data_IF_686463805614
#
_entry.id   IF_686463805614
#
_cell.length_a   1.000
_cell.length_b   1.000
_cell.length_c   1.000
_cell.angle_alpha   90.00
_cell.angle_beta   90.00
_cell.angle_gamma   90.00
#
_symmetry.space_group_name_H-M   'P 1'
#
loop_
_entity.id
_entity.type
_entity.pdbx_description
1 polymer ?
#
# COMPACT_ATOMS: atom_id res chain seq x y z
N UNK A 1 4.59 -10.00 1.26
CA UNK A 1 4.46 -10.95 0.38
C UNK A 1 3.32 -11.98 0.58
N UNK A 2 2.25 -11.20 0.85
CA UNK A 2 0.74 -11.95 0.75
C UNK A 2 0.06 -10.69 -0.42
N UNK A 3 -1.52 -11.29 -0.62
CA UNK A 3 -1.88 -10.30 -1.10
C UNK A 3 -3.07 -9.39 0.45
N UNK A 4 -3.44 -8.39 -0.06
CA UNK A 4 -4.29 -7.46 0.76
C UNK A 4 -5.51 -8.40 1.33
N UNK A 5 -6.05 -9.26 1.19
CA UNK A 5 -6.91 -10.24 1.83
C UNK A 5 -6.33 -11.13 3.05
N UNK A 6 -5.22 -11.49 2.37
CA UNK A 6 -4.23 -12.44 3.35
C UNK A 6 -3.92 -11.37 4.79
N UNK A 7 -3.23 -10.48 4.12
CA UNK A 7 -2.17 -9.31 5.42
C UNK A 7 -3.04 -8.43 6.38
N UNK A 8 -4.46 -8.54 6.23
CA UNK A 8 -5.77 -7.53 6.85
C UNK A 8 -5.37 -6.61 6.63
N UNK A 9 -4.53 -5.74 6.11
CA UNK A 9 -4.20 -4.34 6.41
C UNK A 9 -4.85 -3.71 4.74
N UNK A 10 -6.48 -3.79 5.35
CA UNK A 10 -7.29 -3.59 3.83
C UNK A 10 -7.63 -2.33 3.12
N UNK A 11 -7.73 -1.00 4.41
CA UNK A 11 -7.69 0.01 4.15
C UNK A 11 -6.68 1.42 5.07
N UNK A 12 -5.85 1.92 4.50
CA UNK A 12 -5.03 3.26 5.54
C UNK A 12 -5.81 3.61 6.55
N UNK A 13 -6.95 2.93 6.90
CA UNK A 13 -7.73 3.27 8.44
C UNK A 13 -7.92 1.74 9.23
N UNK A 14 -7.30 1.76 10.32
CA UNK A 14 -8.33 1.34 11.51
C UNK A 14 -9.91 1.53 11.34
N UNK A 15 -10.60 0.81 11.52
CA UNK A 15 -12.03 1.04 12.17
C UNK A 15 -12.73 -0.32 12.88
N UNK A 16 -14.16 0.38 13.53
CA UNK A 16 -15.51 -0.46 14.00
C UNK A 16 -16.15 -0.21 13.87
N UNK A 17 -17.29 -1.34 13.20
CA UNK A 17 -18.29 -0.90 12.56
C UNK A 17 -19.47 -0.79 13.67
N UNK A 18 -19.25 -1.43 14.89
CA UNK A 18 -20.28 -1.40 16.23
C UNK A 18 -20.34 0.04 16.94
N UNK A 19 -18.67 0.38 17.12
CA UNK A 19 -19.03 1.50 17.74
C UNK A 19 -18.72 2.86 16.90
N UNK A 20 -18.68 2.61 15.35
CA UNK A 20 -18.44 3.20 14.18
C UNK A 20 -17.05 4.51 14.59
N UNK A 21 -16.26 3.75 15.12
CA UNK A 21 -14.95 4.89 15.49
C UNK A 21 -14.30 4.30 13.89
N UNK A 22 -13.49 5.48 13.44
CA UNK A 22 -12.27 5.22 12.37
C UNK A 22 -11.13 5.87 13.25
N UNK A 23 -9.54 5.52 12.98
CA UNK A 23 -8.73 5.57 13.27
C UNK A 23 -7.79 6.07 12.06
N UNK A 24 -7.02 7.39 11.75
CA UNK A 24 -6.14 7.88 10.75
C UNK A 24 -4.93 6.87 11.21
N UNK A 25 -4.30 6.29 9.53
CA UNK A 25 -2.85 5.65 9.64
C UNK A 25 -1.99 5.99 10.59
N UNK A 26 -1.92 7.84 10.89
CA UNK A 26 -0.66 8.55 11.89
C UNK A 26 -1.05 7.52 13.00
N UNK A 27 -2.09 7.08 13.21
CA UNK A 27 -2.65 7.04 14.91
C UNK A 27 -2.52 5.56 15.36
N UNK A 28 -2.93 4.81 14.04
CA UNK A 28 -3.00 3.52 14.01
C UNK A 28 -1.19 2.97 14.02
N UNK A 29 -0.09 3.54 13.92
CA UNK A 29 1.04 2.91 13.73
C UNK A 29 1.66 2.20 15.10
N UNK A 30 0.73 2.33 16.43
CA UNK A 30 1.36 1.72 17.40
C UNK A 30 -0.04 0.61 18.03
N UNK A 31 -0.97 0.36 17.35
CA UNK A 31 -1.93 -0.40 17.81
C UNK A 31 -1.71 -1.99 17.19
N UNK A 32 -1.52 -2.78 18.46
CA UNK A 32 -0.77 -3.62 18.50
C UNK A 32 -2.38 -4.61 17.65
N UNK A 33 -3.04 -4.57 18.47
CA UNK A 33 -4.14 -5.29 18.01
C UNK A 33 -5.01 -4.74 16.44
N UNK A 34 -4.54 -3.83 15.59
CA UNK A 34 -4.75 -3.92 14.11
C UNK A 34 -3.49 -4.19 13.65
N UNK A 35 -2.10 -4.43 14.20
CA UNK A 35 -1.33 -4.70 12.92
C UNK A 35 -1.30 -6.32 13.38
N UNK A 36 -1.11 -6.47 14.68
CA UNK A 36 -0.60 -8.14 15.32
C UNK A 36 -1.81 -9.14 15.05
N UNK A 37 -1.85 -9.60 13.23
CA UNK A 37 -2.85 -10.54 13.09
C UNK A 37 -2.98 -11.82 14.07
N UNK A 38 -1.64 -12.08 14.63
CA UNK A 38 -1.72 -14.04 15.10
C UNK A 38 -1.23 -14.78 14.63
N UNK A 39 -1.30 -14.16 13.02
CA UNK A 39 -0.26 -14.69 11.83
C UNK A 39 1.36 -14.09 11.48
N UNK A 40 2.45 -14.83 12.54
CA UNK A 40 3.62 -14.26 11.78
C UNK A 40 3.56 -13.69 10.58
N UNK A 41 3.77 -12.58 10.60
CA UNK A 41 3.47 -11.74 8.94
C UNK A 41 5.02 -12.21 8.29
N UNK A 42 4.67 -12.22 6.86
CA UNK A 42 5.95 -12.16 6.42
C UNK A 42 6.43 -10.70 5.92
N UNK A 43 6.89 -10.12 7.04
CA UNK A 43 7.53 -8.92 7.76
C UNK A 43 8.93 -8.94 7.60
N UNK A 44 9.51 -9.20 6.38
CA UNK A 44 10.99 -9.28 5.97
C UNK A 44 11.65 -9.08 7.40
N UNK A 45 11.93 -7.58 8.57
CA UNK A 45 12.43 -7.12 9.56
C UNK A 45 12.18 -8.13 10.66
N UNK A 46 11.23 -8.84 10.79
CA UNK A 46 10.88 -9.85 12.05
C UNK A 46 11.72 -10.69 11.79
N UNK A 47 10.96 -11.36 10.69
CA UNK A 47 11.49 -12.78 10.16
C UNK A 47 13.13 -12.61 10.17
N UNK A 48 14.01 -11.62 9.56
CA UNK A 48 15.33 -11.18 9.92
C UNK A 48 15.83 -11.49 11.44
N UNK A 49 15.11 -10.30 12.08
CA UNK A 49 15.05 -10.71 13.85
C UNK A 49 15.18 -11.88 14.29
N UNK A 50 14.26 -12.96 13.74
CA UNK A 50 14.02 -14.08 14.76
C UNK A 50 14.97 -14.93 14.06
N UNK A 51 15.29 -14.85 13.36
CA UNK A 51 16.57 -15.83 12.57
C UNK A 51 17.87 -15.13 13.00
N UNK A 52 18.04 -14.50 14.13
CA UNK A 52 19.46 -14.00 14.71
C UNK A 52 20.36 -12.96 13.60
N UNK A 53 19.66 -12.41 12.80
CA UNK A 53 20.06 -11.26 11.78
C UNK A 53 19.73 -9.65 12.54
N UNK A 54 20.13 -9.03 12.04
CA UNK A 54 20.26 -7.32 12.11
C UNK A 54 19.18 -7.06 11.44
N UNK A 55 17.79 -5.99 11.76
CA UNK A 55 16.90 -5.54 10.93
C UNK A 55 16.99 -4.33 11.56
N UNK A 56 17.13 -2.95 10.39
CA UNK A 56 16.44 -1.51 11.12
C UNK A 56 15.23 -1.52 10.00
N UNK A 57 14.71 -0.01 10.64
CA UNK A 57 13.39 0.52 9.48
C UNK A 57 13.61 1.92 9.95
N UNK A 58 12.92 2.28 8.36
CA UNK A 58 12.84 3.92 8.61
C UNK A 58 11.14 4.40 7.60
N UNK A 59 10.60 4.61 8.63
CA UNK A 59 8.96 4.99 8.09
C UNK A 59 8.15 4.26 7.54
N UNK A 60 8.82 3.03 7.45
CA UNK A 60 8.09 2.30 6.18
C UNK A 60 6.93 1.86 7.19
N UNK A 61 5.77 1.47 6.73
CA UNK A 61 4.44 1.20 7.13
C UNK A 61 4.69 -0.15 8.63
N UNK A 62 4.28 -0.32 9.49
CA UNK A 62 3.80 -1.54 10.26
C UNK A 62 5.52 -1.51 11.20
N UNK A 63 6.46 -0.79 11.35
CA UNK A 63 7.74 -0.68 11.92
C UNK A 63 7.72 -0.40 13.71
N UNK A 64 6.76 0.10 13.71
CA UNK A 64 6.55 0.83 14.99
C UNK A 64 5.91 -0.40 15.79
N UNK A 65 4.81 -1.06 15.43
CA UNK A 65 4.13 -2.21 16.38
C UNK A 65 4.65 -2.98 16.62
N UNK A 66 5.22 -3.73 17.85
CA UNK A 66 5.04 -5.41 18.30
C UNK A 66 4.11 -6.19 17.72
N UNK A 67 4.94 -7.65 17.41
CA UNK A 67 4.62 -8.97 17.19
C UNK A 67 4.79 -10.02 17.50
N UNK A 68 3.69 -9.97 18.53
CA UNK A 68 4.30 -11.70 19.69
C UNK A 68 4.99 -11.02 20.06
N UNK A 69 4.57 -9.38 20.89
CA UNK A 69 5.42 -8.63 21.89
C UNK A 69 6.96 -8.87 21.79
N UNK A 70 7.49 -9.05 20.35
CA UNK A 70 8.86 -8.90 19.86
C UNK A 70 8.64 -7.40 18.92
N UNK A 71 9.55 -6.50 19.25
CA UNK A 71 9.97 -4.89 18.10
C UNK A 71 11.27 -5.78 17.39
N UNK A 72 11.27 -4.89 16.59
CA UNK A 72 12.05 -4.03 15.52
C UNK A 72 13.26 -3.83 16.35
N UNK A 73 14.76 -4.03 16.15
CA UNK A 73 15.72 -3.42 16.97
C UNK A 73 16.25 -2.43 16.99
N UNK A 74 15.63 -1.60 15.62
CA UNK A 74 15.90 -0.15 15.60
C UNK A 74 15.06 0.03 14.62
N UNK A 75 14.03 0.86 14.65
CA UNK A 75 12.83 1.70 14.44
C UNK A 75 12.38 3.16 14.55
N UNK A 76 12.98 3.90 13.35
CA UNK A 76 11.97 5.17 13.67
C UNK A 76 11.08 5.41 12.65
N UNK A 77 9.79 5.29 13.59
CA UNK A 77 8.75 6.11 13.26
C UNK A 77 8.60 7.78 12.25
N UNK A 78 7.62 7.76 11.73
CA UNK A 78 7.35 8.99 11.67
C UNK A 78 6.78 9.88 12.45
N UNK A 79 7.26 10.79 13.18
CA UNK A 79 6.24 11.28 14.05
C UNK A 79 4.79 12.39 13.86
N UNK A 80 3.60 12.14 14.63
CA UNK A 80 2.53 12.90 13.79
C UNK A 80 3.32 14.34 13.13
N UNK A 81 3.41 14.83 13.40
CA UNK A 81 4.40 16.09 12.74
C UNK A 81 5.18 16.18 11.81
N UNK A 82 5.68 14.70 11.20
CA UNK A 82 6.45 14.97 10.13
C UNK A 82 5.42 15.22 8.68
N UNK A 83 6.47 16.39 8.47
CA UNK A 83 5.66 17.13 6.84
C UNK A 83 5.66 16.46 5.65
N UNK A 84 4.17 16.07 4.89
CA UNK A 84 4.63 15.38 3.62
C UNK A 84 5.21 16.46 2.89
N UNK A 85 6.58 15.99 2.34
CA UNK A 85 7.42 15.55 0.89
C UNK A 85 8.51 16.61 1.85
N UNK A 86 9.11 16.34 2.21
CA UNK A 86 10.12 17.01 3.03
C UNK A 86 11.34 16.59 2.57
N UNK A 87 11.75 17.61 1.12
CA UNK A 87 13.37 17.03 0.27
C UNK A 87 14.11 16.95 0.92
N UNK A 88 14.52 16.91 2.98
CA UNK A 88 15.87 16.86 3.38
C UNK A 88 15.64 15.26 3.69
N UNK A 89 14.73 14.42 3.08
CA UNK A 89 14.31 13.20 3.48
C UNK A 89 15.84 12.28 2.67
N UNK A 90 16.60 13.32 1.36
CA UNK A 90 17.66 12.37 1.01
C UNK A 90 18.98 12.04 2.18
N UNK A 91 18.73 12.76 3.49
CA UNK A 91 19.65 13.04 4.16
C UNK A 91 19.84 11.62 5.35
N UNK A 92 18.60 10.75 5.31
CA UNK A 92 18.49 9.59 5.53
C UNK A 92 18.99 8.09 5.25
N UNK A 93 19.63 8.72 3.41
CA UNK A 93 20.29 7.67 2.77
C UNK A 93 21.56 7.81 3.81
N UNK A 94 21.82 8.78 4.04
CA UNK A 94 23.65 8.68 4.35
C UNK A 94 23.22 8.34 6.11
N UNK A 95 22.30 8.21 6.67
CA UNK A 95 21.96 7.74 7.71
C UNK A 95 21.93 6.29 8.15
N UNK A 96 21.13 5.55 6.73
CA UNK A 96 20.95 4.35 6.40
C UNK A 96 22.09 3.19 6.48
N UNK A 97 22.52 3.94 5.55
CA UNK A 97 24.37 3.93 4.79
C UNK A 97 24.94 3.74 6.05
N UNK A 98 25.37 4.45 7.05
CA UNK A 98 26.18 4.20 8.40
C UNK A 98 25.61 3.26 9.17
N UNK A 99 23.80 2.63 9.25
CA UNK A 99 23.99 1.79 9.70
C UNK A 99 24.02 0.22 9.09
N UNK A 100 23.86 0.07 7.84
CA UNK A 100 24.13 -0.91 6.86
C UNK A 100 25.97 -1.19 7.24
N UNK A 101 26.49 -0.22 7.35
CA UNK A 101 28.03 -0.54 6.55
C UNK A 101 28.71 -0.93 8.33
N UNK A 102 27.88 -0.68 9.58
CA UNK A 102 28.06 -0.83 10.80
C UNK A 102 27.56 -2.15 11.42
N UNK A 103 26.38 -2.37 11.44
CA UNK A 103 25.49 -2.71 12.44
C UNK A 103 24.13 -3.67 11.82
N UNK A 104 23.69 -3.75 10.33
CA UNK A 104 22.47 -4.45 10.49
C UNK A 104 22.40 -4.85 9.01
N UNK A 105 22.19 -6.17 8.91
CA UNK A 105 22.63 -6.59 7.95
C UNK A 105 21.03 -7.04 6.40
N UNK A 106 20.13 -6.16 7.18
CA UNK A 106 18.70 -5.50 6.31
C UNK A 106 17.87 -3.97 7.03
N UNK A 107 17.90 -3.55 6.18
CA UNK A 107 16.96 -2.32 6.26
C UNK A 107 15.98 -1.95 5.21
N UNK A 108 14.85 -1.23 5.52
CA UNK A 108 14.04 -0.57 4.76
C UNK A 108 13.98 0.88 5.25
N UNK A 109 13.68 2.08 4.20
CA UNK A 109 13.62 3.12 3.53
C UNK A 109 12.11 3.63 3.14
N UNK A 110 11.17 4.28 3.64
CA UNK A 110 9.92 5.01 2.79
C UNK A 110 10.20 6.45 2.94
N UNK A 111 9.67 6.85 1.41
CA UNK A 111 9.46 8.88 1.35
C UNK A 111 8.31 8.87 0.40
N UNK A 112 7.87 9.41 1.11
CA UNK A 112 6.84 10.03 0.49
C UNK A 112 6.45 10.82 -0.88
N UNK A 113 7.66 11.07 -1.23
CA UNK A 113 7.52 11.22 -2.79
C UNK A 113 7.88 10.26 -3.22
N UNK A 114 7.39 10.41 -4.83
CA UNK A 114 6.84 10.89 -5.44
C UNK A 114 5.29 11.58 -5.46
N UNK A 115 4.77 10.47 -4.54
CA UNK A 115 3.15 10.40 -4.32
C UNK A 115 2.70 11.89 -4.40
N UNK A 116 3.20 12.30 -3.09
CA UNK A 116 2.71 14.00 -2.50
C UNK A 116 2.21 14.93 -3.92
N UNK A 117 3.58 15.02 -4.88
CA UNK A 117 4.27 15.60 -5.89
C UNK A 117 2.92 15.19 -6.57
N UNK A 118 2.42 14.23 -7.28
CA UNK A 118 1.78 13.64 -8.00
C UNK A 118 0.22 13.25 -7.43
N UNK A 119 -0.09 14.01 -6.58
CA UNK A 119 -1.24 14.49 -5.82
C UNK A 119 -1.61 15.31 -5.92
N UNK A 120 -0.60 16.27 -5.78
CA UNK A 120 -0.67 17.80 -5.42
C UNK A 120 -0.88 18.50 -6.92
N UNK A 121 -0.11 17.93 -7.62
CA UNK A 121 0.15 18.55 -9.79
C UNK A 121 -0.19 16.70 -10.21
N UNK A 122 -0.85 17.34 -11.74
CA UNK A 122 -0.90 16.14 -12.83
C UNK A 122 0.82 15.43 -12.81
N UNK A 123 0.56 14.18 -12.87
CA UNK A 123 1.66 13.78 -12.97
C UNK A 123 2.32 13.99 -14.59
N UNK A 124 3.79 14.66 -14.10
CA UNK A 124 3.68 14.86 -15.34
C UNK A 124 6.08 13.78 -15.31
N UNK A 125 5.58 13.36 -16.52
CA UNK A 125 7.03 12.94 -16.97
C UNK A 125 8.17 13.52 -16.96
N UNK A 126 8.54 13.97 -15.75
CA UNK A 126 9.89 14.65 -15.39
C UNK A 126 11.07 13.56 -15.02
N UNK A 127 11.94 13.78 -15.80
CA UNK A 127 13.27 12.75 -15.22
C UNK A 127 13.94 13.56 -14.29
N UNK A 128 13.69 12.77 -12.98
CA UNK A 128 14.54 13.25 -11.94
C UNK A 128 15.33 12.50 -11.87
N UNK A 129 16.83 12.22 -12.05
CA UNK A 129 17.82 11.52 -11.74
C UNK A 129 17.96 11.39 -9.95
N UNK A 130 18.09 10.09 -10.59
CA UNK A 130 18.32 9.09 -9.29
C UNK A 130 20.09 9.80 -8.87
N UNK A 131 20.71 10.13 -8.15
CA UNK A 131 21.63 10.11 -8.12
C UNK A 131 22.59 9.03 -7.92
N UNK A 132 23.25 8.37 -8.74
CA UNK A 132 24.00 7.54 -8.81
C UNK A 132 25.42 7.57 -7.64
N UNK A 133 25.17 7.44 -6.33
CA UNK A 133 26.48 7.23 -5.69
C UNK A 133 26.87 5.89 -5.52
N UNK A 134 28.02 5.45 -6.85
CA UNK A 134 28.63 4.35 -7.21
C UNK A 134 29.47 3.25 -5.53
N UNK A 135 29.10 3.82 -4.48
CA UNK A 135 30.41 3.54 -3.82
C UNK A 135 30.16 2.31 -2.79
N UNK A 136 28.74 2.17 -2.85
CA UNK A 136 28.20 1.29 -2.26
C UNK A 136 27.63 0.06 -2.59
N UNK A 137 27.55 -0.19 -4.27
CA UNK A 137 26.75 -1.54 -4.81
C UNK A 137 27.68 -2.63 -5.17
N UNK A 138 28.76 -2.20 -4.23
CA UNK A 138 29.57 -3.67 -4.60
C UNK A 138 29.40 -4.47 -3.51
N UNK A 139 28.81 -4.34 -2.37
CA UNK A 139 28.29 -4.59 -1.00
C UNK A 139 26.99 -4.70 -0.54
N UNK A 140 26.21 -4.01 -1.01
CA UNK A 140 24.78 -3.94 -1.09
C UNK A 140 24.18 -4.21 -2.23
N UNK A 141 22.99 -5.15 -1.79
CA UNK A 141 21.86 -5.20 -2.58
C UNK A 141 20.50 -4.31 -2.16
N UNK A 142 20.09 -3.11 -3.28
CA UNK A 142 19.26 -2.30 -2.64
C UNK A 142 18.02 -2.86 -3.91
N UNK A 143 16.92 -2.59 -3.68
CA UNK A 143 15.75 -3.15 -4.18
C UNK A 143 14.87 -1.27 -3.95
N UNK A 144 14.65 -0.60 -5.19
CA UNK A 144 13.48 0.53 -5.27
C UNK A 144 12.16 -0.20 -5.98
N UNK A 145 11.43 0.40 -5.20
CA UNK A 145 9.86 0.18 -5.68
C UNK A 145 8.90 1.37 -5.32
N UNK A 146 7.75 1.37 -5.62
CA UNK A 146 7.16 2.23 -5.36
C UNK A 146 5.89 1.47 -4.33
N UNK A 147 4.73 1.71 -3.56
CA UNK A 147 3.72 1.08 -3.31
C UNK A 147 2.08 0.83 -4.38
N UNK A 148 2.30 2.10 -5.07
CA UNK A 148 1.27 2.36 -6.27
C UNK A 148 1.81 3.59 -7.32
N UNK A 149 1.09 3.55 -8.59
CA UNK A 149 1.24 4.43 -9.63
C UNK A 149 0.19 5.38 -9.17
N UNK A 150 0.26 6.52 -9.99
CA UNK A 150 -0.53 7.94 -9.83
C UNK A 150 -1.30 7.91 -10.99
N UNK A 151 -2.39 8.00 -11.12
CA UNK A 151 -3.20 8.66 -12.56
C UNK A 151 -3.85 10.32 -12.06
N UNK A 152 -4.11 10.71 -13.42
CA UNK A 152 -4.88 12.18 -13.06
C UNK A 152 -6.68 11.87 -12.54
N UNK A 153 -6.90 12.70 -11.97
CA UNK A 153 -8.21 12.92 -11.77
C UNK A 153 -8.59 13.73 -12.43
N UNK A 154 -10.12 13.88 -12.89
CA UNK A 154 -10.93 14.98 -13.35
C UNK A 154 -12.10 15.66 -12.29
N UNK A 155 -12.11 16.27 -12.59
CA UNK A 155 -13.00 17.41 -11.71
C UNK A 155 -13.18 18.07 -12.33
N UNK A 156 -14.58 19.70 -11.59
CA UNK A 156 -15.18 20.46 -12.27
C UNK A 156 -14.49 21.30 -12.38
N UNK A 157 -14.36 22.04 -13.73
CA UNK A 157 -16.02 21.93 -14.47
C UNK A 157 -16.08 21.11 -15.41
N UNK A 158 -14.88 20.09 -15.60
CA UNK A 158 -14.76 19.57 -16.88
C UNK A 158 -15.48 17.83 -16.64
N UNK A 159 -15.70 17.36 -15.62
CA UNK A 159 -17.08 16.39 -15.40
C UNK A 159 -17.79 16.89 -13.97
N UNK A 160 -19.06 15.88 -13.71
CA UNK A 160 -19.68 15.86 -12.61
C UNK A 160 -19.11 14.89 -11.81
N UNK A 161 -18.50 15.20 -10.86
CA UNK A 161 -17.93 14.22 -9.84
C UNK A 161 -18.98 13.04 -9.08
N UNK A 162 -18.48 11.98 -8.72
CA UNK A 162 -19.52 10.97 -7.95
C UNK A 162 -20.03 11.45 -7.00
N UNK A 163 -21.43 11.83 -6.79
CA UNK A 163 -21.83 11.88 -4.95
C UNK A 163 -22.83 10.85 -4.94
N UNK A 164 -22.50 10.02 -3.82
CA UNK A 164 -23.41 9.07 -3.58
C UNK A 164 -24.37 9.30 -2.81
N UNK A 165 -24.69 10.61 -2.25
CA UNK A 165 -26.16 11.28 -1.90
C UNK A 165 -26.73 11.88 -3.16
N UNK A 166 -26.07 11.82 -3.90
CA UNK A 166 -26.89 11.87 -5.59
C UNK A 166 -27.81 10.71 -5.30
N UNK A 167 -27.73 9.67 -5.07
CA UNK A 167 -28.47 8.00 -5.49
C UNK A 167 -29.00 8.02 -4.60
N UNK A 168 -28.48 7.90 -3.15
CA UNK A 168 -29.05 7.02 -2.19
C UNK A 168 -29.53 8.45 -0.64
N UNK A 169 -29.96 8.20 0.41
CA UNK A 169 -29.77 8.72 1.81
C UNK A 169 -29.33 7.69 2.62
N UNK A 170 -28.24 7.85 2.92
CA UNK A 170 -27.24 6.91 3.75
C UNK A 170 -27.82 7.39 4.81
N UNK A 171 -28.75 7.74 5.50
CA UNK A 171 -29.45 7.79 6.77
C UNK A 171 -30.54 6.40 6.88
N UNK A 172 -31.09 6.29 5.75
CA UNK A 172 -32.00 5.29 5.57
C UNK A 172 -31.61 3.95 5.07
N UNK A 173 -30.02 3.70 4.60
CA UNK A 173 -29.76 2.48 4.00
C UNK A 173 -28.28 1.68 4.65
N UNK A 174 -27.51 3.02 5.14
CA UNK A 174 -26.13 2.56 5.03
C UNK A 174 -25.53 2.90 6.98
N UNK A 175 -25.64 1.57 7.24
CA UNK A 175 -24.69 2.19 9.09
C UNK A 175 -23.81 2.42 9.17
N UNK A 176 -22.54 1.88 8.37
CA UNK A 176 -20.94 1.97 8.45
C UNK A 176 -20.32 2.32 7.14
N UNK A 177 -19.45 3.63 6.47
CA UNK A 177 -18.69 3.33 5.68
C UNK A 177 -17.24 3.28 5.99
N UNK A 178 -16.58 3.28 4.75
CA UNK A 178 -15.19 3.39 4.63
C UNK A 178 -15.53 3.92 2.72
N UNK A 179 -15.22 5.38 3.38
CA UNK A 179 -15.32 6.01 2.61
C UNK A 179 -14.08 7.24 2.38
N UNK A 180 -12.77 7.43 2.00
CA UNK A 180 -11.69 8.44 1.57
C UNK A 180 -12.10 9.01 0.70
N UNK A 181 -12.16 10.09 0.64
CA UNK A 181 -12.84 10.34 -0.85
C UNK A 181 -11.25 10.28 -2.19
N UNK A 182 -11.58 9.61 -3.29
CA UNK A 182 -10.57 8.62 -3.80
C UNK A 182 -11.35 7.75 -4.39
N UNK A 183 -10.67 6.74 -5.20
CA UNK A 183 -10.72 5.39 -6.22
C UNK A 183 -11.35 4.53 -5.65
N UNK A 184 -11.82 4.48 -4.48
CA UNK A 184 -12.26 3.17 -4.07
C UNK A 184 -13.23 3.55 -2.80
N UNK A 185 -14.07 2.08 -2.18
CA UNK A 185 -14.74 2.88 -0.70
C UNK A 185 -15.63 0.93 -0.37
N UNK A 186 -15.84 1.47 0.54
CA UNK A 186 -16.74 0.47 0.99
C UNK A 186 -18.15 0.38 2.18
N UNK A 187 -18.97 -0.31 1.82
CA UNK A 187 -20.12 0.61 2.51
C UNK A 187 -20.68 -1.19 3.56
N UNK A 188 -21.59 -0.92 4.71
CA UNK A 188 -22.20 -1.60 5.61
C UNK A 188 -23.59 -1.27 5.50
N UNK A 189 -24.39 -1.65 4.90
CA UNK A 189 -25.47 -1.44 5.00
C UNK A 189 -26.10 -1.75 6.50
N UNK A 190 -27.48 -1.04 6.52
CA UNK A 190 -28.49 -1.66 7.93
C UNK A 190 -28.78 -2.96 7.62
N UNK A 191 -28.96 -3.90 8.95
CA UNK A 191 -29.78 -4.78 8.83
C UNK A 191 -31.31 -4.97 8.30
N UNK A 192 -31.55 -5.42 6.73
CA UNK A 192 -32.59 -5.97 6.15
C UNK A 192 -32.53 -4.79 4.89
N UNK A 193 -31.33 -4.21 4.20
CA UNK A 193 -31.41 -3.08 3.42
C UNK A 193 -30.32 -3.21 2.72
N UNK A 194 -30.02 -4.44 2.72
CA UNK A 194 -28.49 -5.10 1.90
C UNK A 194 -28.99 -5.08 0.28
N UNK A 195 -30.07 -6.10 -0.27
CA UNK A 195 -29.98 -5.94 -1.21
C UNK A 195 -30.37 -4.71 -2.27
N UNK A 196 -31.45 -3.94 -1.18
CA UNK A 196 -32.35 -2.66 -1.55
C UNK A 196 -30.92 -1.24 -1.47
N UNK A 197 -29.80 -1.44 -0.63
CA UNK A 197 -28.45 -0.66 -1.57
C UNK A 197 -27.98 -1.07 -2.51
N UNK A 198 -27.91 -2.11 -2.76
CA UNK A 198 -27.08 -2.99 -3.50
C UNK A 198 -28.09 -2.42 -4.83
N UNK A 199 -28.99 -2.53 -5.07
CA UNK A 199 -29.95 -2.27 -6.49
C UNK A 199 -29.83 -0.73 -6.85
N UNK A 200 -29.40 -0.28 -5.43
CA UNK A 200 -30.07 1.25 -5.65
C UNK A 200 -28.62 1.61 -6.44
N UNK A 201 -27.36 1.02 -5.83
CA UNK A 201 -25.93 1.79 -6.58
C UNK A 201 -25.77 0.82 -7.40
N UNK A 202 -26.19 -0.31 -8.08
CA UNK A 202 -24.92 -0.78 -9.05
C UNK A 202 -24.90 -0.32 -10.38
N UNK A 203 -26.42 0.49 -10.86
CA UNK A 203 -26.22 1.33 -12.02
C UNK A 203 -26.57 2.95 -11.70
N UNK A 204 -25.85 3.00 -10.81
CA UNK A 204 -26.41 4.37 -10.01
C UNK A 204 -25.31 5.36 -11.16
N UNK A 205 -23.82 5.14 -11.86
CA UNK A 205 -23.35 5.92 -12.11
C UNK A 205 -22.17 4.70 -13.03
N UNK A 206 -21.93 5.26 -14.42
CA UNK A 206 -21.68 4.48 -15.37
C UNK A 206 -20.05 4.71 -15.68
N UNK A 207 -19.56 5.10 -14.69
CA UNK A 207 -17.77 5.09 -14.25
C UNK A 207 -17.74 4.36 -12.55
N UNK A 208 -18.75 4.00 -11.91
CA UNK A 208 -19.39 3.21 -10.74
C UNK A 208 -18.90 1.77 -10.25
N UNK A 209 -18.26 0.90 -10.27
CA UNK A 209 -18.48 -0.36 -9.95
C UNK A 209 -18.60 -0.52 -9.11
N UNK A 210 -20.24 -1.86 -8.44
CA UNK A 210 -20.26 -2.00 -7.23
C UNK A 210 -20.70 -3.38 -7.56
N UNK A 211 -19.99 -4.37 -6.23
CA UNK A 211 -20.39 -5.30 -6.19
C UNK A 211 -20.51 -5.33 -4.76
N UNK A 212 -21.10 -6.61 -4.33
CA UNK A 212 -21.23 -7.27 -3.08
C UNK A 212 -20.07 -7.85 -2.93
N UNK A 213 -19.58 -8.17 -1.71
CA UNK A 213 -18.21 -8.37 -1.09
C UNK A 213 -17.96 -9.76 -2.02
N UNK A 214 -18.60 -10.44 -1.99
CA UNK A 214 -18.89 -12.15 -2.45
C UNK A 214 -18.45 -12.22 -3.97
N UNK A 215 -19.16 -11.32 -4.68
CA UNK A 215 -18.83 -10.87 -6.36
C UNK A 215 -17.61 -9.72 -6.44
N UNK A 216 -17.05 -9.56 -5.49
CA UNK A 216 -15.86 -8.55 -6.08
C UNK A 216 -14.69 -9.38 -6.99
N UNK A 217 -14.07 -8.84 -8.06
CA UNK A 217 -13.72 -9.20 -8.93
C UNK A 217 -12.65 -10.17 -8.57
N UNK A 218 -11.80 -11.19 -8.60
CA UNK A 218 -10.51 -12.07 -7.96
C UNK A 218 -9.82 -11.69 -8.15
N UNK A 219 -9.68 -10.76 -9.22
CA UNK A 219 -8.08 -10.87 -9.81
C UNK A 219 -7.06 -9.61 -8.91
N UNK A 220 -8.24 -8.95 -7.82
CA UNK A 220 -7.64 -7.97 -6.51
C UNK A 220 -7.23 -8.68 -5.53
N UNK A 221 -7.58 -10.09 -5.25
CA UNK A 221 -7.21 -10.55 -4.15
C UNK A 221 -7.57 -9.74 -3.36
N UNK A 222 -8.90 -8.81 -2.76
CA UNK A 222 -9.01 -7.79 -1.82
C UNK A 222 -10.51 -8.46 -0.78
N UNK A 223 -11.17 -8.82 -1.45
CA UNK A 223 -12.65 -9.14 -0.86
C UNK A 223 -12.78 -10.25 0.55
N UNK A 224 -11.56 -11.51 0.10
CA UNK A 224 -11.64 -12.44 1.26
C UNK A 224 -11.40 -12.15 2.63
N UNK A 225 -11.95 -11.35 3.20
CA UNK A 225 -11.56 -10.77 4.45
C UNK A 225 -12.62 -10.29 5.23
N UNK A 226 -12.23 -10.96 7.02
CA UNK A 226 -13.98 -9.82 7.67
C UNK A 226 -14.01 -8.49 7.67
N UNK A 227 -12.97 -8.03 7.09
CA UNK A 227 -12.88 -6.13 7.54
C UNK A 227 -13.35 -5.59 6.45
N UNK A 228 -13.49 -6.14 5.27
CA UNK A 228 -14.04 -5.91 3.79
C UNK A 228 -15.66 -5.83 3.73
N UNK A 229 -16.13 -4.51 3.89
CA UNK A 229 -17.51 -4.36 4.50
C UNK A 229 -18.74 -5.07 2.89
N UNK A 230 -19.75 -5.26 3.08
CA UNK A 230 -20.69 -6.05 2.82
C UNK A 230 -20.67 -5.84 1.17
N UNK A 231 -20.86 -4.07 1.00
CA UNK A 231 -20.79 -3.50 -0.82
C UNK A 231 -19.73 -3.25 -0.79
N UNK A 232 -18.78 -3.14 -1.87
CA UNK A 232 -17.29 -2.88 -2.41
C UNK A 232 -17.74 -2.19 -3.70
N UNK A 233 -16.87 -0.82 -4.07
CA UNK A 233 -17.16 -0.16 -4.82
C UNK A 233 -15.78 0.16 -5.33
N UNK A 234 -15.28 0.70 -6.44
CA UNK A 234 -14.40 1.04 -7.32
C UNK A 234 -14.52 1.98 -8.43
N UNK A 235 -13.80 3.15 -8.69
CA UNK A 235 -14.08 4.18 -9.49
C UNK A 235 -13.60 4.02 -10.98
N UNK A 236 -13.51 3.94 -12.15
CA UNK A 236 -12.99 4.01 -13.52
C UNK A 236 -11.96 4.93 -12.82
N UNK A 237 -10.56 4.86 -13.73
CA UNK A 237 -9.48 5.82 -14.02
C UNK A 237 -9.97 7.39 -14.13
N UNK A 238 -9.23 7.95 -13.14
CA UNK A 238 -9.60 9.43 -13.05
C UNK A 238 -11.10 10.11 -12.23
N UNK A 239 -11.98 9.16 -12.05
CA UNK A 239 -13.07 9.14 -11.32
C UNK A 239 -13.35 9.19 -9.93
N UNK A 240 -13.42 10.27 -9.49
CA UNK A 240 -13.45 10.12 -7.66
C UNK A 240 -14.56 9.91 -6.78
N UNK A 241 -15.20 8.79 -5.98
CA UNK A 241 -16.43 8.58 -5.82
C UNK A 241 -16.27 9.62 -4.12
N UNK A 242 -17.09 10.37 -3.75
CA UNK A 242 -17.51 11.53 -2.93
C UNK A 242 -17.93 10.96 -2.27
N UNK A 243 -18.76 11.07 -1.06
CA UNK A 243 -19.84 10.71 0.28
C UNK A 243 -21.26 11.89 0.19
N UNK A 244 -20.81 12.74 0.21
CA UNK A 244 -21.27 13.92 0.05
C UNK A 244 -21.63 15.38 -0.50
N UNK A 245 -19.89 15.90 0.29
CA UNK A 245 -19.41 17.09 0.02
C UNK A 245 -17.74 16.70 -0.76
N UNK A 246 -17.46 17.47 -1.68
CA UNK A 246 -16.25 17.28 -2.40
C UNK A 246 -15.64 18.05 -1.68
N UNK A 247 -14.51 17.43 -0.74
CA UNK A 247 -13.28 18.31 -0.15
C UNK A 247 -12.28 17.77 -0.45
N UNK A 248 -11.71 16.83 -1.52
CA UNK A 248 -10.66 16.41 -2.27
C UNK A 248 -10.40 17.30 -3.36
N UNK A 249 -9.28 18.23 -3.45
CA UNK A 249 -9.19 18.92 -4.28
C UNK A 249 -7.82 18.47 -5.32
N UNK A 250 -7.41 17.20 -4.86
CA UNK A 250 -5.97 16.96 -5.02
C UNK A 250 -5.72 16.41 -6.95
N UNK A 251 -4.94 16.52 -7.56
CA UNK A 251 -5.09 16.51 -9.26
C UNK A 251 -4.82 15.84 -9.72
N UNK A 252 -3.98 14.41 -8.94
CA UNK A 252 -3.62 13.13 -9.17
C UNK A 252 -4.22 12.16 -7.84
N UNK A 253 -4.60 10.80 -8.38
CA UNK A 253 -4.95 9.71 -7.22
C UNK A 253 -4.63 8.37 -7.03
N UNK A 254 -4.38 7.52 -6.16
CA UNK A 254 -4.56 6.55 -6.69
C UNK A 254 -5.41 5.32 -5.89
N UNK A 255 -5.73 3.77 -5.89
CA UNK A 255 -6.30 3.56 -5.50
C UNK A 255 -7.60 2.52 -6.20
N UNK A 256 -7.14 3.02 -7.90
CA UNK A 256 -8.10 2.52 -8.88
C UNK A 256 -7.70 1.03 -9.05
N UNK A 257 -8.64 0.06 -10.25
CA UNK A 257 -8.00 -1.33 -10.93
C UNK A 257 -6.58 -0.89 -10.93
N UNK A 258 -5.59 -2.69 -10.28
CA UNK A 258 -4.57 -2.70 -10.63
C UNK A 258 -4.20 -2.91 -11.78
N UNK A 259 -4.97 -3.26 -12.51
CA UNK A 259 -4.60 -3.79 -14.13
C UNK A 259 -4.43 -2.54 -15.03
N UNK A 260 -4.34 -1.15 -14.48
CA UNK A 260 -4.36 0.09 -14.98
C UNK A 260 -2.90 0.43 -15.45
N UNK A 261 -2.19 0.46 -16.31
CA UNK A 261 -0.84 1.10 -16.61
C UNK A 261 -0.56 2.00 -15.54
N UNK A 262 -1.66 3.44 -15.11
CA UNK A 262 -0.83 3.86 -14.20
C UNK A 262 -1.19 4.19 -13.01
N UNK A 263 -1.57 2.70 -12.56
CA UNK A 263 -1.52 1.91 -11.08
C UNK A 263 -0.36 0.97 -10.77
N UNK A 264 0.19 1.30 -12.21
CA UNK A 264 1.67 -0.11 -11.81
C UNK A 264 2.96 0.92 -11.31
N UNK A 265 3.50 0.15 -10.38
CA UNK A 265 4.89 0.62 -9.61
C UNK A 265 6.02 0.13 -10.15
N UNK A 266 7.36 1.11 -10.17
CA UNK A 266 8.88 0.59 -10.83
C UNK A 266 9.24 -0.43 -10.27
N UNK A 267 9.70 -1.58 -10.26
CA UNK A 267 10.84 -2.10 -9.58
C UNK A 267 12.39 -2.10 -10.34
N UNK A 268 13.37 -1.46 -9.49
CA UNK A 268 14.65 -1.76 -9.41
C UNK A 268 15.56 -2.08 -8.62
N UNK A 269 16.34 -3.37 -8.81
CA UNK A 269 17.27 -4.16 -7.96
C UNK A 269 18.88 -3.86 -8.47
N UNK A 270 19.86 -3.28 -7.60
CA UNK A 270 21.18 -3.43 -8.05
C UNK A 270 21.49 -3.94 -6.46
N UNK A 271 23.11 -4.62 -7.23
CA UNK A 271 24.10 -5.44 -5.65
C UNK A 271 24.87 -6.33 -6.47
N UNK A 272 25.81 -6.62 -5.87
CA UNK A 272 26.50 -7.69 -6.26
C UNK A 272 25.62 -9.10 -6.63
N UNK A 273 24.39 -9.38 -6.31
CA UNK A 273 23.78 -10.67 -5.83
C UNK A 273 22.54 -10.69 -7.52
N UNK A 274 22.71 -9.44 -7.95
CA UNK A 274 21.47 -9.32 -8.70
C UNK A 274 22.39 -9.30 -10.76
N UNK A 275 21.82 -9.52 -11.58
CA UNK A 275 22.87 -9.62 -13.05
C UNK A 275 22.62 -8.15 -13.03
N UNK A 276 23.70 -7.87 -14.07
CA UNK A 276 23.59 -6.53 -14.74
C UNK A 276 23.12 -6.18 -15.80
N UNK A 277 22.75 -5.24 -15.77
CA UNK A 277 21.39 -4.81 -17.23
C UNK A 277 20.40 -6.04 -17.94
N UNK A 278 19.88 -6.48 -16.77
CA UNK A 278 18.91 -7.75 -16.94
C UNK A 278 18.04 -6.83 -16.38
N UNK A 279 16.66 -7.13 -18.06
CA UNK A 279 15.56 -6.43 -17.61
C UNK A 279 14.54 -7.76 -17.71
N UNK A 280 13.57 -7.99 -16.26
CA UNK A 280 12.14 -9.07 -16.33
C UNK A 280 10.87 -8.18 -16.88
N UNK A 281 10.27 -9.23 -16.97
CA UNK A 281 8.80 -9.44 -17.71
C UNK A 281 8.11 -8.74 -16.21
N UNK A 282 7.25 -7.87 -15.89
CA UNK A 282 6.32 -7.41 -15.13
C UNK A 282 5.79 -8.51 -14.09
N UNK A 283 5.97 -8.27 -12.66
CA UNK A 283 5.19 -9.34 -11.98
C UNK A 283 4.52 -8.38 -10.75
N UNK A 284 3.37 -9.40 -9.81
CA UNK A 284 3.32 -8.94 -8.58
C UNK A 284 4.15 -8.52 -7.39
N UNK A 285 4.23 -7.45 -6.77
CA UNK A 285 4.66 -7.14 -5.69
C UNK A 285 5.19 -8.35 -4.32
N UNK A 286 4.02 -9.04 -4.35
CA UNK A 286 4.21 -10.35 -3.71
C UNK A 286 5.72 -11.23 -3.47
N UNK A 287 6.20 -11.16 -5.34
CA UNK A 287 7.08 -11.97 -5.67
C UNK A 287 8.35 -11.36 -4.56
N UNK A 288 8.38 -10.08 -4.20
CA UNK A 288 9.57 -9.39 -3.82
C UNK A 288 10.43 -10.15 -2.14
N UNK A 289 8.48 -10.47 -1.54
CA UNK A 289 9.14 -11.25 0.09
C UNK A 289 10.48 -12.38 -0.38
N UNK A 290 9.60 -13.11 -1.15
CA UNK A 290 10.91 -14.35 -1.29
C UNK A 290 12.11 -13.74 -1.85
N UNK A 291 12.02 -13.06 -2.97
CA UNK A 291 13.32 -12.52 -3.29
C UNK A 291 14.27 -11.71 -2.38
N UNK A 292 13.63 -11.11 -1.42
CA UNK A 292 14.53 -10.34 -0.35
C UNK A 292 14.62 -11.54 0.82
N UNK A 293 14.02 -12.84 1.08
CA UNK A 293 14.76 -13.53 1.92
C UNK A 293 15.95 -14.59 1.77
N UNK A 294 15.84 -14.84 0.05
CA UNK A 294 17.48 -15.55 -1.05
C UNK A 294 18.30 -13.98 -0.45
N UNK A 295 18.08 -13.48 -1.23
CA UNK A 295 19.17 -12.03 -0.49
C UNK A 295 19.78 -12.26 1.06
N UNK A 296 18.99 -12.41 2.28
CA UNK A 296 18.98 -12.11 2.79
C UNK A 296 19.65 -13.68 3.27
N UNK A 297 19.46 -14.85 2.79
CA UNK A 297 19.69 -16.02 3.71
C UNK A 297 18.86 -16.43 5.01
N UNK A 298 17.71 -16.15 4.71
CA UNK A 298 16.85 -16.14 5.65
C UNK A 298 15.35 -17.35 5.33
N UNK A 299 14.94 -18.26 6.23
CA UNK A 299 14.21 -19.11 5.81
C UNK A 299 12.54 -18.64 5.28
N UNK A 300 11.81 -18.80 4.56
CA UNK A 300 10.92 -18.41 4.37
C UNK A 300 9.47 -18.39 4.94
N UNK A 301 9.18 -17.66 5.41
CA UNK A 301 7.63 -17.89 6.18
C UNK A 301 6.46 -18.03 5.10
N UNK A 302 5.39 -18.37 5.55
CA UNK A 302 4.27 -18.64 5.01
C UNK A 302 3.91 -17.54 3.72
N UNK A 303 3.84 -17.30 2.55
CA UNK A 303 3.82 -16.53 1.95
C UNK A 303 2.64 -16.59 0.58
N UNK A 304 2.65 -15.70 -0.11
CA UNK A 304 2.02 -15.99 -1.75
C UNK A 304 2.78 -15.57 -2.45
N UNK A 305 4.02 -15.28 -2.64
CA UNK A 305 5.15 -15.10 -3.56
C UNK A 305 5.37 -15.82 -3.81
N UNK A 306 6.50 -16.14 -5.10
CA UNK A 306 7.19 -17.32 -5.71
C UNK A 306 8.50 -16.50 -6.09
N UNK A 307 9.56 -17.14 -5.57
CA UNK A 307 10.94 -17.12 -5.93
C UNK A 307 11.18 -17.14 -7.25
N UNK A 308 10.63 -18.31 -7.80
CA UNK A 308 10.49 -18.50 -9.50
C UNK A 308 10.47 -17.58 -10.36
N UNK A 309 9.28 -16.26 -9.87
CA UNK A 309 9.14 -15.47 -10.70
C UNK A 309 10.39 -13.98 -10.73
N UNK A 310 11.41 -14.12 -9.61
CA UNK A 310 12.10 -12.91 -9.27
C UNK A 310 13.69 -14.17 -9.64
N UNK A 311 13.82 -15.06 -9.49
CA UNK A 311 15.26 -15.78 -9.85
C UNK A 311 16.03 -15.46 -10.56
N UNK A 312 15.27 -15.53 -12.25
CA UNK A 312 16.36 -14.58 -12.76
C UNK A 312 16.84 -13.82 -12.94
N UNK A 313 16.39 -12.67 -11.94
CA UNK A 313 17.27 -11.87 -11.86
C UNK A 313 18.53 -11.72 -10.71
N UNK A 314 18.67 -13.11 -10.14
CA UNK A 314 19.91 -13.56 -9.61
C UNK A 314 20.97 -13.70 -10.37
N UNK A 315 22.01 -13.74 -9.73
CA UNK A 315 22.95 -13.98 -10.60
C UNK A 315 23.41 -15.49 -10.20
N UNK A 316 23.87 -16.64 -10.60
CA UNK A 316 23.62 -18.26 -10.58
C UNK A 316 24.51 -18.27 -9.61
N UNK A 317 24.52 -19.15 -8.45
CA UNK A 317 25.32 -19.34 -7.28
C UNK A 317 26.05 -20.77 -7.61
#
# INVERSE_FOLDING_TARGET
>A
GHWIEDHRVIPNMMFNTETLWKYSFKTTQKKQDWWDSGVLPSLLWLVTTLQGNKATFLHYPRGAAKYQGEAVQRSLMEPHTHPNGNETEWANIDLIRNWFIKEFDSGTLYCEEPDNTGRQFRPKMENRKAAERHSLMECLNVIITLDHGVTTVKKNPDINEILLTNYLKFRDFVKFDIMDSGGSGMLLPKPGHEEGLYQVLKNAHHHLNIYKKEEFPEHFHFAKHEWVLLIVMYANSGYNINRQIILYFNKGDHGFDNVLTDMKTIFRALGPDFKKNHLTEPFDSVHIYPLMCKLLGITLEPHTGSLAVTHEMLMDS
#
